data_IF_120758717344
#
_entry.id   IF_120758717344
#
_cell.length_a   1.000
_cell.length_b   1.000
_cell.length_c   1.000
_cell.angle_alpha   90.00
_cell.angle_beta   90.00
_cell.angle_gamma   90.00
#
_symmetry.space_group_name_H-M   'P 1'
#
loop_
_entity.id
_entity.type
_entity.pdbx_description
1 polymer ?
#
# COMPACT_ATOMS: atom_id res chain seq x y z
N UNK A 1 -8.59 -0.07 0.65
CA UNK A 1 -8.06 -0.61 -0.49
C UNK A 1 -7.95 0.70 -1.55
N UNK A 2 -6.89 0.71 -3.06
CA UNK A 2 -6.65 1.39 -3.88
C UNK A 2 -6.88 0.98 -4.79
N UNK A 3 -7.47 1.79 -6.17
CA UNK A 3 -7.30 1.16 -7.30
C UNK A 3 -7.09 0.11 -7.83
N UNK A 4 -7.21 -1.07 -9.22
CA UNK A 4 -6.39 -1.51 -9.78
C UNK A 4 -5.65 -2.48 -8.41
N UNK A 5 -5.65 -2.75 -7.51
CA UNK A 5 -5.21 -3.55 -6.63
C UNK A 5 -6.01 -4.94 -6.53
N UNK A 6 -4.74 -5.55 -6.91
CA UNK A 6 -5.15 -7.47 -6.87
C UNK A 6 -5.94 -8.27 -5.02
N UNK A 7 -5.48 -7.30 -4.38
CA UNK A 7 -5.30 -7.67 -2.92
C UNK A 7 -6.72 -7.18 -2.25
N UNK A 8 -6.89 -7.79 -1.17
CA UNK A 8 -7.65 -7.54 -0.17
C UNK A 8 -7.24 -7.70 1.23
N UNK A 9 -7.71 -6.09 2.16
CA UNK A 9 -7.54 -6.82 3.57
C UNK A 9 -7.67 -8.07 4.28
N UNK A 10 -7.23 -8.45 4.85
CA UNK A 10 -7.12 -9.70 5.33
C UNK A 10 -8.26 -9.75 6.54
N UNK A 11 -9.49 -10.45 6.60
CA UNK A 11 -10.19 -10.79 8.04
C UNK A 11 -9.68 -10.12 9.45
N UNK A 12 -10.19 -9.40 9.83
CA UNK A 12 -10.46 -8.96 11.38
C UNK A 12 -9.54 -10.57 12.62
N UNK A 13 -10.27 -11.49 12.57
CA UNK A 13 -10.06 -13.11 12.93
C UNK A 13 -8.67 -13.55 12.51
N UNK A 14 -7.70 -13.00 11.30
CA UNK A 14 -7.35 -13.80 10.16
C UNK A 14 -5.62 -12.60 11.31
N UNK A 15 -5.91 -11.66 10.78
CA UNK A 15 -5.41 -10.05 11.58
C UNK A 15 -4.92 -10.55 13.02
N UNK A 16 -5.80 -11.27 13.95
CA UNK A 16 -6.16 -11.53 15.24
C UNK A 16 -5.08 -12.67 15.43
N UNK A 17 -5.62 -13.81 14.79
CA UNK A 17 -4.59 -15.04 14.92
C UNK A 17 -3.22 -15.18 14.49
N UNK A 18 -2.84 -14.26 13.54
CA UNK A 18 -2.08 -13.61 13.22
C UNK A 18 -0.95 -13.03 14.13
N UNK A 19 -1.52 -11.93 14.70
CA UNK A 19 -0.95 -11.22 15.76
C UNK A 19 -0.96 -12.03 17.03
N UNK A 20 -1.49 -13.08 17.34
CA UNK A 20 -1.51 -14.09 18.82
C UNK A 20 -0.17 -14.80 18.15
N UNK A 21 -0.27 -14.98 17.01
CA UNK A 21 1.43 -16.27 17.06
C UNK A 21 2.46 -15.72 16.98
N UNK A 22 2.55 -14.41 16.70
CA UNK A 22 3.68 -13.30 16.74
C UNK A 22 4.10 -13.10 18.11
N UNK A 23 3.17 -12.74 19.08
CA UNK A 23 3.52 -12.91 20.68
C UNK A 23 3.59 -13.88 21.45
N UNK A 24 3.23 -15.10 21.39
CA UNK A 24 3.28 -16.58 21.38
C UNK A 24 4.88 -16.95 21.13
N UNK A 25 5.02 -16.24 20.45
CA UNK A 25 6.60 -16.21 19.99
C UNK A 25 7.83 -15.09 20.54
N UNK A 26 7.06 -14.57 21.41
CA UNK A 26 7.82 -13.65 22.23
C UNK A 26 8.08 -12.08 21.50
N UNK A 27 7.53 -12.28 20.22
CA UNK A 27 7.41 -10.82 19.33
C UNK A 27 6.11 -9.67 19.77
N UNK A 28 6.38 -8.67 20.29
CA UNK A 28 5.36 -7.65 20.60
C UNK A 28 4.89 -7.17 19.25
N UNK A 29 3.86 -7.32 19.22
CA UNK A 29 2.91 -7.15 17.84
C UNK A 29 1.70 -6.43 18.26
N UNK A 30 1.33 -4.89 17.51
CA UNK A 30 -0.33 -4.77 17.41
C UNK A 30 -0.75 -4.16 16.43
N UNK A 31 -1.71 -4.45 16.05
CA UNK A 31 -2.35 -4.16 14.99
C UNK A 31 -2.86 -2.44 15.29
N UNK A 32 -2.69 -1.87 13.81
CA UNK A 32 -2.52 -0.52 13.80
C UNK A 32 -3.72 -0.20 13.62
N UNK A 33 -4.67 0.97 13.93
CA UNK A 33 -6.09 1.10 13.79
C UNK A 33 -5.72 2.46 12.64
N UNK A 34 -6.80 1.62 11.36
CA UNK A 34 -7.51 2.40 10.16
C UNK A 34 -7.75 3.92 10.41
N UNK A 35 -7.17 5.11 9.69
CA UNK A 35 -7.67 6.00 10.11
C UNK A 35 -7.41 7.14 8.70
N UNK A 36 -8.31 7.54 8.33
CA UNK A 36 -8.71 8.47 7.06
C UNK A 36 -9.45 7.84 5.90
N UNK A 37 -9.39 6.42 6.39
CA UNK A 37 -10.04 5.70 4.73
C UNK A 37 -11.44 6.43 4.31
N UNK A 38 -11.94 7.02 4.86
CA UNK A 38 -13.39 7.59 4.42
C UNK A 38 -12.84 9.02 3.55
N UNK A 39 -11.83 9.23 3.74
CA UNK A 39 -11.39 10.83 2.89
C UNK A 39 -10.36 10.17 1.89
N UNK A 40 -9.64 8.69 1.86
CA UNK A 40 -8.92 8.39 0.90
C UNK A 40 -7.62 8.39 1.54
N UNK A 41 -7.36 8.84 2.32
CA UNK A 41 -5.84 9.38 2.85
C UNK A 41 -5.88 8.52 4.19
N UNK A 42 -5.81 7.34 3.93
CA UNK A 42 -5.30 5.58 4.67
C UNK A 42 -3.94 5.71 4.27
N UNK A 43 -3.19 4.92 5.21
CA UNK A 43 -1.89 4.73 4.09
C UNK A 43 -1.73 3.70 3.15
N UNK A 44 -1.33 3.99 2.15
CA UNK A 44 -1.38 3.78 0.85
C UNK A 44 -2.16 3.94 -0.27
N UNK A 45 -3.05 4.85 0.42
CA UNK A 45 -3.90 5.51 -0.42
C UNK A 45 -4.15 6.98 -1.39
N UNK A 46 -2.71 7.52 -0.94
CA UNK A 46 -2.22 8.97 -1.30
C UNK A 46 -2.04 8.68 -2.93
N UNK A 47 -3.21 8.97 -3.88
CA UNK A 47 -2.55 9.25 -5.05
C UNK A 47 -2.16 10.34 -5.54
N UNK A 48 -2.67 11.60 -5.15
CA UNK A 48 -1.86 12.94 -5.78
C UNK A 48 -2.19 13.14 -6.97
N UNK A 49 -2.25 14.21 -7.32
CA UNK A 49 -1.88 14.71 -9.00
C UNK A 49 -0.41 14.40 -9.38
N UNK A 50 0.54 13.26 -9.80
CA UNK A 50 1.31 13.03 -10.45
C UNK A 50 1.57 13.12 -12.21
N UNK A 51 2.57 14.26 -12.19
CA UNK A 51 3.10 15.26 -13.37
C UNK A 51 3.83 13.89 -13.71
N UNK A 52 3.69 13.20 -14.88
CA UNK A 52 4.66 12.29 -15.61
C UNK A 52 5.66 13.31 -16.24
N UNK A 53 6.52 13.41 -15.99
CA UNK A 53 7.76 14.29 -16.46
C UNK A 53 8.27 13.73 -17.37
N UNK A 54 8.23 11.80 -17.38
CA UNK A 54 9.16 11.14 -17.73
C UNK A 54 9.23 11.35 -19.61
N UNK A 55 8.53 12.15 -19.90
CA UNK A 55 8.31 12.05 -21.41
C UNK A 55 9.28 12.64 -22.25
N UNK A 56 10.51 13.40 -21.68
CA UNK A 56 11.11 14.32 -22.24
C UNK A 56 12.80 13.23 -22.21
N UNK A 57 13.01 12.07 -21.89
CA UNK A 57 13.88 11.26 -21.94
C UNK A 57 13.93 9.81 -22.75
N UNK A 58 12.79 9.67 -22.85
CA UNK A 58 12.20 8.14 -23.61
C UNK A 58 12.46 8.19 -25.25
N UNK A 59 11.94 9.74 -25.72
CA UNK A 59 12.48 10.39 -26.87
C UNK A 59 13.68 9.82 -27.59
N UNK A 60 14.61 10.44 -26.99
CA UNK A 60 16.32 10.48 -26.73
C UNK A 60 16.92 9.49 -27.00
N UNK A 61 16.55 8.56 -26.71
CA UNK A 61 16.88 6.86 -26.90
C UNK A 61 16.62 6.00 -27.93
N UNK A 62 15.63 6.65 -28.64
CA UNK A 62 14.42 5.70 -29.31
C UNK A 62 15.03 6.18 -30.97
N UNK A 63 16.23 7.18 -31.20
CA UNK A 63 15.89 7.88 -32.39
C UNK A 63 17.44 7.82 -32.52
N UNK A 64 18.48 6.73 -32.13
CA UNK A 64 19.80 6.55 -32.03
C UNK A 64 20.26 5.46 -32.41
N UNK A 65 19.39 4.50 -33.01
CA UNK A 65 19.58 3.37 -33.51
C UNK A 65 19.19 3.52 -35.19
#
# INVERSE_FOLDING_TARGET
PFPETIYRSSSETRIEEFRQRLLQGGIMATTRKTRGGDIEAACGQLVGQVHKNIQRNLHLTLRRN
#
